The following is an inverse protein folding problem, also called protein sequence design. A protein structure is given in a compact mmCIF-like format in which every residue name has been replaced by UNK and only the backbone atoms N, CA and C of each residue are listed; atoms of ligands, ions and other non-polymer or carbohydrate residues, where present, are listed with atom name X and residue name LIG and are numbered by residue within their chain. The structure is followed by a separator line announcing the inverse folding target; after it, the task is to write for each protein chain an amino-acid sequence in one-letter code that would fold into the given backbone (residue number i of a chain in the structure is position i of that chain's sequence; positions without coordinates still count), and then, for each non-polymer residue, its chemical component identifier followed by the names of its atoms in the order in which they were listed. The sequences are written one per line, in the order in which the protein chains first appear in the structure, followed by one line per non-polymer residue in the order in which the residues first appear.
data_IF_120507903375
#
_entry.id   IF_120507903375
#
_cell.length_a   1.000
_cell.length_b   1.000
_cell.length_c   1.000
_cell.angle_alpha   90.00
_cell.angle_beta   90.00
_cell.angle_gamma   90.00
#
_symmetry.space_group_name_H-M   'P 1'
#
loop_
_entity.id
_entity.type
_entity.pdbx_description
1 polymer ?
#
# COMPACT_ATOMS: atom_id res chain seq x y z
N UNK A 1 10.29 13.29 -1.04
CA UNK A 1 10.91 12.56 0.54
C UNK A 1 11.22 11.32 -0.08
N UNK A 2 12.52 10.86 0.43
CA UNK A 2 12.75 9.61 -0.41
C UNK A 2 11.67 8.56 0.65
N UNK A 3 10.93 7.64 -1.03
CA UNK A 3 10.32 6.40 -0.61
C UNK A 3 11.96 5.37 -0.32
N UNK A 4 11.51 4.30 0.76
CA UNK A 4 12.65 3.53 0.81
C UNK A 4 12.10 2.29 0.86
N UNK A 5 12.46 1.39 -0.17
CA UNK A 5 12.24 0.06 0.47
C UNK A 5 12.90 -0.81 1.24
N UNK A 6 11.50 -1.42 2.35
CA UNK A 6 11.93 -2.06 3.66
C UNK A 6 13.17 -3.39 2.81
N UNK A 7 14.46 -3.56 3.36
CA UNK A 7 15.36 -4.98 3.65
C UNK A 7 15.50 -5.22 4.76
N UNK A 8 15.63 -4.62 5.65
CA UNK A 8 16.35 -5.37 7.11
C UNK A 8 15.26 -5.12 7.73
N UNK A 9 15.37 -6.18 9.29
CA UNK A 9 14.29 -6.17 10.17
C UNK A 9 14.60 -4.61 10.62
N UNK A 10 15.01 -3.73 10.82
CA UNK A 10 14.50 -2.34 11.67
C UNK A 10 13.63 -2.26 10.72
N UNK A 11 14.00 -1.65 9.65
CA UNK A 11 12.73 -0.99 8.48
C UNK A 11 11.44 -2.04 8.50
N UNK A 12 11.37 -3.19 8.45
CA UNK A 12 10.48 -3.99 9.01
C UNK A 12 9.81 -3.53 10.35
N UNK A 13 10.70 -3.03 11.47
CA UNK A 13 9.63 -3.22 12.59
C UNK A 13 9.63 -1.11 12.20
N UNK A 14 10.14 -0.41 11.85
CA UNK A 14 9.28 1.09 11.73
C UNK A 14 8.35 0.95 10.52
N UNK A 15 8.19 0.04 9.58
CA UNK A 15 7.28 -0.75 8.99
C UNK A 15 6.20 -0.81 9.98
N UNK A 16 5.65 -1.88 10.43
CA UNK A 16 4.71 -2.52 11.33
C UNK A 16 4.75 -0.99 12.71
N UNK A 17 5.60 -0.65 13.36
CA UNK A 17 4.81 -0.09 13.76
C UNK A 17 3.72 1.62 13.55
N UNK A 18 4.45 1.93 12.09
CA UNK A 18 3.74 2.86 11.67
C UNK A 18 2.05 2.47 11.03
N UNK A 19 2.30 0.99 10.58
CA UNK A 19 1.10 0.57 10.40
C UNK A 19 0.15 0.37 11.16
N UNK A 20 0.39 -0.31 12.04
CA UNK A 20 -0.15 -0.89 13.39
C UNK A 20 -0.64 0.68 14.35
N UNK A 21 0.29 1.56 14.57
CA UNK A 21 -0.01 2.73 14.55
C UNK A 21 -1.48 3.45 13.67
N UNK A 22 -1.59 3.17 12.75
CA UNK A 22 -2.49 4.04 11.59
C UNK A 22 -3.98 2.95 12.03
N UNK A 23 -3.59 1.86 11.77
CA UNK A 23 -4.82 0.88 11.71
C UNK A 23 -5.61 0.69 12.84
N UNK A 24 -4.85 1.03 14.52
CA UNK A 24 -5.50 0.68 15.69
C UNK A 24 -6.48 2.02 15.43
N UNK A 25 -6.07 3.00 14.91
CA UNK A 25 -7.13 4.14 15.16
C UNK A 25 -7.65 4.09 14.35
N UNK A 26 -8.21 3.40 13.56
CA UNK A 26 -9.68 3.18 12.96
C UNK A 26 -9.91 1.47 13.54
N UNK A 27 -9.71 0.99 14.36
CA UNK A 27 -10.10 -0.17 14.59
C UNK A 27 -9.96 -1.25 13.26
N UNK A 28 -8.79 -1.51 12.62
CA UNK A 28 -9.35 -2.08 11.75
C UNK A 28 -7.87 -3.38 12.05
N UNK A 29 -8.29 -4.66 11.94
CA UNK A 29 -7.60 -5.58 12.20
C UNK A 29 -6.42 -5.31 10.98
N UNK A 30 -5.00 -6.31 11.87
CA UNK A 30 -3.75 -6.33 10.99
C UNK A 30 -4.13 -7.15 10.31
N UNK A 31 -3.90 -7.66 9.10
CA UNK A 31 -2.78 -9.12 8.55
C UNK A 31 -1.35 -8.86 7.71
N UNK A 32 -0.60 -9.98 7.64
CA UNK A 32 -0.20 -10.58 7.16
C UNK A 32 -0.22 -10.46 5.33
N UNK A 33 0.47 -9.78 4.30
CA UNK A 33 0.25 -9.87 3.21
C UNK A 33 1.66 -9.80 2.71
N UNK A 34 2.12 -10.86 1.29
CA UNK A 34 3.90 -11.28 0.43
C UNK A 34 3.33 -9.69 -0.30
N UNK A 35 4.15 -8.62 -0.16
CA UNK A 35 4.69 -7.60 -1.14
C UNK A 35 5.61 -7.16 -1.05
N UNK A 36 6.13 -5.94 -1.65
CA UNK A 36 6.93 -5.00 -1.48
C UNK A 36 6.95 -3.66 -0.62
N UNK A 37 7.23 -3.62 0.53
CA UNK A 37 6.78 -3.11 1.51
C UNK A 37 7.56 -1.80 1.33
N UNK A 38 7.48 -0.14 1.64
CA UNK A 38 7.88 0.75 1.18
C UNK A 38 7.53 2.05 2.60
N UNK A 39 8.99 2.46 3.03
CA UNK A 39 8.83 3.59 3.89
C UNK A 39 8.89 4.94 3.62
N UNK A 40 7.95 6.07 3.94
CA UNK A 40 8.29 7.32 3.47
C UNK A 40 8.75 8.01 4.35
N UNK A 41 9.89 8.44 4.20
CA UNK A 41 11.19 9.22 4.94
C UNK A 41 10.82 10.76 5.17
N UNK A 42 11.04 11.68 6.01
CA UNK A 42 11.21 12.81 6.10
C UNK A 42 12.34 13.40 5.34
N UNK A 43 12.75 14.59 5.34
CA UNK A 43 14.21 15.09 5.52
C UNK A 43 14.88 14.89 6.58
N UNK A 44 14.87 14.37 8.01
CA UNK A 44 15.39 14.20 8.75
C UNK A 44 15.47 12.75 8.85
N UNK A 45 15.06 12.01 7.65
CA UNK A 45 15.22 10.57 8.05
C UNK A 45 14.51 10.06 8.65
N UNK A 46 13.19 10.45 9.35
CA UNK A 46 12.34 10.03 10.29
C UNK A 46 11.07 9.12 9.53
N UNK A 47 10.50 7.94 9.37
CA UNK A 47 10.06 7.27 8.39
C UNK A 47 8.44 7.48 9.41
N UNK A 48 7.47 8.06 8.39
CA UNK A 48 6.08 8.85 8.97
C UNK A 48 5.16 7.61 8.19
N UNK A 49 5.73 7.37 6.90
CA UNK A 49 4.20 6.50 6.35
C UNK A 49 4.93 5.44 5.76
N UNK A 50 3.72 4.69 5.56
CA UNK A 50 3.61 3.28 4.96
C UNK A 50 3.32 2.62 3.49
N UNK A 51 3.41 1.83 2.49
CA UNK A 51 2.50 1.40 1.66
C UNK A 51 3.43 0.04 1.19
N UNK A 52 2.30 -0.77 0.59
CA UNK A 52 2.81 -2.36 -0.05
C UNK A 52 2.34 -2.30 -1.55
N UNK A 53 2.92 -2.70 -2.03
CA UNK A 53 3.26 -2.17 -3.69
C UNK A 53 3.27 -4.18 -3.97
N UNK A 54 1.92 -4.89 -5.12
CA UNK A 54 2.32 -6.13 -4.72
C UNK A 54 1.86 -6.34 -6.56
N UNK A 55 2.43 -7.15 -7.18
CA UNK A 55 1.44 -7.61 -8.39
C UNK A 55 0.36 -8.10 -8.16
N UNK A 56 -0.82 -7.57 -8.88
CA UNK A 56 -2.42 -8.18 -8.86
C UNK A 56 -2.37 -9.51 -9.31
N UNK A 57 -2.58 -10.72 -8.51
CA UNK A 57 -2.87 -11.92 -8.71
C UNK A 57 -4.24 -12.46 -8.20
N UNK A 58 -5.41 -12.68 -8.80
CA UNK A 58 -6.67 -13.24 -8.62
C UNK A 58 -6.97 -14.34 -7.65
N UNK A 59 -6.03 -15.06 -8.00
CA UNK A 59 -6.05 -16.50 -6.94
C UNK A 59 -5.25 -16.49 -5.75
N UNK A 60 -4.56 -15.24 -5.41
CA UNK A 60 -3.98 -15.46 -3.71
C UNK A 60 -5.11 -14.52 -3.23
N UNK A 61 -5.40 -15.40 -1.56
CA UNK A 61 -6.27 -14.34 -0.95
C UNK A 61 -5.33 -12.92 -0.36
N UNK A 62 -5.86 -12.12 -1.23
CA UNK A 62 -5.77 -10.63 -0.66
C UNK A 62 -6.71 -10.12 -0.44
N UNK A 63 -6.23 -8.80 0.56
CA UNK A 63 -7.95 -8.45 0.90
C UNK A 63 -8.74 -7.65 -0.45
N UNK A 64 -7.69 -7.15 -1.41
CA UNK A 64 -8.88 -6.74 -2.56
C UNK A 64 -9.67 -7.78 -3.06
N UNK A 65 -9.34 -8.91 -3.34
CA UNK A 65 -9.65 -10.01 -3.56
C UNK A 65 -10.89 -10.73 -2.84
N UNK A 66 -10.82 -10.51 -1.93
CA UNK A 66 -11.64 -11.13 -1.19
C UNK A 66 -13.48 -9.82 -0.84
N UNK A 67 -12.84 -8.45 -0.79
CA UNK A 67 -14.14 -7.67 -1.13
C UNK A 67 -14.47 -7.12 -1.94
N UNK A 68 -13.12 -7.27 -3.18
CA UNK A 68 -13.53 -7.20 -4.87
C UNK A 68 -13.10 -8.07 -5.68
N UNK A 69 -13.40 -7.96 -6.91
CA UNK A 69 -12.89 -9.47 -7.76
C UNK A 69 -12.57 -8.45 -8.90
N UNK A 70 -11.49 -7.63 -8.83
CA UNK A 70 -11.36 -6.82 -10.16
C UNK A 70 -10.98 -7.81 -11.79
N UNK A 71 -10.37 -9.20 -11.35
CA UNK A 71 -10.40 -10.18 -12.20
C UNK A 71 -11.55 -9.91 -13.24
N UNK A 72 -12.82 -9.88 -12.62
CA UNK A 72 -14.17 -9.80 -13.72
C UNK A 72 -14.41 -8.48 -14.20
N UNK A 73 -13.76 -7.30 -13.80
CA UNK A 73 -13.69 -7.00 -14.65
C UNK A 73 -13.05 -6.71 -15.91
N UNK A 74 -13.54 -6.18 -17.07
CA UNK A 74 -13.24 -6.30 -18.30
C UNK A 74 -11.94 -5.36 -18.57
N UNK A 75 -11.46 -4.36 -18.23
CA UNK A 75 -10.06 -3.80 -18.20
C UNK A 75 -8.91 -4.16 -17.52
N UNK A 76 -8.92 -5.14 -16.28
CA UNK A 76 -8.23 -5.69 -15.93
C UNK A 76 -7.69 -7.42 -16.20
N UNK A 77 -9.07 -7.95 -16.21
CA UNK A 77 -8.98 -9.14 -16.76
C UNK A 77 -7.88 -9.75 -17.74
N UNK A 78 -8.09 -8.77 -18.86
CA UNK A 78 -7.08 -8.78 -19.99
C UNK A 78 -5.29 -8.23 -19.76
N UNK A 79 -5.71 -7.87 -18.25
CA UNK A 79 -4.30 -6.55 -18.09
C UNK A 79 -3.44 -7.01 -16.75
N UNK A 80 -3.84 -8.05 -16.33
CA UNK A 80 -3.73 -9.08 -15.02
C UNK A 80 -1.69 -9.03 -14.64
N UNK A 81 -1.06 -8.98 -15.50
CA UNK A 81 0.05 -9.35 -15.38
C UNK A 81 0.70 -7.61 -15.26
N UNK A 82 -0.09 -6.47 -15.83
CA UNK A 82 -0.08 -5.03 -15.78
C UNK A 82 -0.49 -4.22 -14.69
N UNK A 83 -1.21 -5.26 -14.09
CA UNK A 83 -2.40 -4.35 -12.78
C UNK A 83 -1.34 -4.66 -11.40
N UNK A 84 -0.78 -3.71 -10.86
CA UNK A 84 -0.16 -3.86 -9.09
C UNK A 84 -1.71 -3.70 -8.26
N UNK A 85 -1.64 -4.04 -7.07
CA UNK A 85 -2.85 -3.59 -6.23
C UNK A 85 -1.47 -2.95 -5.02
N UNK A 86 -2.07 -1.46 -4.28
CA UNK A 86 -1.43 -0.75 -3.45
C UNK A 86 -2.72 -0.94 -1.99
N UNK A 87 -1.55 -1.95 -0.94
CA UNK A 87 -2.07 -1.67 -0.17
C UNK A 87 -1.36 -1.02 1.54
N UNK A 88 -1.94 -1.39 2.56
CA UNK A 88 -1.09 -1.15 3.81
C UNK A 88 -0.64 1.04 3.54
N UNK A 89 -1.20 1.37 2.77
CA UNK A 89 -0.92 2.77 2.99
C UNK A 89 -1.85 3.17 4.19
N UNK A 90 -0.66 4.16 4.68
CA UNK A 90 -0.92 4.32 6.03
C UNK A 90 0.39 5.62 6.55
N UNK A 91 -0.49 7.19 6.86
CA UNK A 91 0.57 7.93 7.93
C UNK A 91 0.19 8.07 8.71
N UNK A 92 1.60 8.71 9.53
CA UNK A 92 1.24 9.05 10.87
C UNK A 92 0.02 10.31 11.48
N UNK A 93 -0.30 10.59 12.17
CA UNK A 93 -1.47 11.61 12.52
C UNK A 93 -1.05 12.84 12.47
N UNK A 94 0.05 12.96 13.17
CA UNK A 94 0.98 14.17 13.17
C UNK A 94 1.62 14.50 11.96
N UNK A 95 1.33 13.68 11.09
CA UNK A 95 2.35 13.82 9.65
C UNK A 95 1.13 14.36 8.33
N UNK A 96 0.00 14.26 8.61
CA UNK A 96 -1.26 14.28 7.78
C UNK A 96 -1.63 15.22 7.26
N UNK A 97 -1.39 15.93 6.20
CA UNK A 97 -2.00 16.99 5.57
C UNK A 97 -1.81 16.86 4.17
N UNK A 98 -2.56 18.07 3.49
CA UNK A 98 -2.86 17.72 1.59
C UNK A 98 -1.54 18.04 1.18
N UNK A 99 -0.26 18.24 1.43
CA UNK A 99 1.15 18.41 0.97
C UNK A 99 1.25 16.83 1.49
N UNK A 100 1.35 16.64 2.44
CA UNK A 100 2.14 14.95 2.87
C UNK A 100 1.31 14.28 1.70
N UNK A 101 0.18 14.36 1.74
CA UNK A 101 -0.70 12.65 1.05
C UNK A 101 -0.26 13.20 -0.54
N UNK A 102 -0.12 14.58 -1.58
CA UNK A 102 -0.12 14.31 -2.51
C UNK A 102 1.56 13.94 -3.03
N UNK A 103 2.30 14.58 -1.94
CA UNK A 103 4.01 13.60 -1.80
C UNK A 103 3.78 12.33 -1.94
N UNK A 104 3.36 11.47 -0.77
CA UNK A 104 3.24 10.55 -1.02
C UNK A 104 2.90 9.34 -2.37
N UNK A 105 1.47 10.12 -3.04
CA UNK A 105 1.32 9.95 -4.02
C UNK A 105 1.78 9.82 -5.33
N UNK A 106 2.52 10.95 -5.51
CA UNK A 106 3.77 11.37 -6.18
C UNK A 106 4.60 10.09 -6.01
N UNK A 107 5.32 10.34 -4.65
CA UNK A 107 6.60 9.22 -5.18
C UNK A 107 5.99 7.42 -5.09
N UNK A 108 5.08 7.12 -4.77
CA UNK A 108 4.23 5.99 -5.14
C UNK A 108 4.23 5.93 -6.26
N UNK A 109 3.66 6.93 -7.34
CA UNK A 109 3.19 6.34 -8.91
C UNK A 109 4.76 6.59 -9.54
N UNK A 110 5.56 7.52 -8.94
CA UNK A 110 7.03 7.41 -9.14
C UNK A 110 7.71 5.83 -9.00
N UNK A 111 7.74 4.65 -8.21
CA UNK A 111 7.76 3.86 -7.96
C UNK A 111 7.09 2.98 -8.79
N UNK A 112 5.90 3.13 -9.10
CA UNK A 112 5.19 1.35 -9.72
C UNK A 112 5.16 2.10 -11.56
N UNK A 113 5.82 3.27 -11.68
CA UNK A 113 6.05 3.56 -13.05
C UNK A 113 7.66 2.66 -13.67
N UNK A 114 8.48 2.00 -12.45
CA UNK A 114 9.56 1.68 -11.82
C UNK A 114 9.24 0.48 -12.29
N UNK A 115 8.48 -0.06 -12.17
CA UNK A 115 7.88 -1.46 -12.51
C UNK A 115 7.37 -1.60 -13.64
N UNK A 116 7.77 -2.69 -14.55
CA UNK A 116 7.55 -3.16 -15.89
C UNK A 116 5.83 -2.76 -16.38
N UNK A 117 6.05 -2.39 -17.61
CA UNK A 117 4.67 -2.00 -18.15
C UNK A 117 3.32 -1.63 -17.49
N UNK A 118 3.54 -1.38 -16.31
CA UNK A 118 2.40 -1.42 -15.31
C UNK A 118 1.12 -0.22 -16.31
N UNK A 119 -0.15 -0.93 -16.61
CA UNK A 119 -1.54 0.11 -17.36
C UNK A 119 -2.57 0.28 -16.05
N UNK A 120 -2.41 -0.68 -14.69
CA UNK A 120 -3.64 -0.09 -14.08
C UNK A 120 -3.17 -0.47 -12.81
N UNK A 121 -3.37 0.48 -11.39
CA UNK A 121 -3.44 0.26 -10.17
C UNK A 121 -4.78 0.29 -9.45
N UNK A 122 -4.76 -1.15 -8.72
CA UNK A 122 -6.41 -1.36 -7.65
C UNK A 122 -5.52 -0.95 -6.47
N UNK A 123 -6.16 -0.65 -5.63
CA UNK A 123 -6.82 -0.05 -3.99
C UNK A 123 -7.89 -0.44 -3.29
N UNK A 124 -8.01 -0.39 -2.24
CA UNK A 124 -9.28 -0.17 -1.70
C UNK A 124 -9.40 0.76 -0.73
N UNK A 125 -10.18 1.72 -0.73
CA UNK A 125 -10.03 3.04 0.05
C UNK A 125 -10.55 3.02 1.34
N UNK A 126 -11.40 1.96 1.80
CA UNK A 126 -12.08 1.77 3.31
C UNK A 126 -12.18 0.41 3.45
N UNK A 127 -11.27 -0.15 4.86
CA UNK A 127 -11.96 -1.84 5.30
C UNK A 127 -13.44 -1.76 5.49
N UNK A 128 -14.19 -2.58 4.96
CA UNK A 128 -15.41 -2.57 5.50
C UNK A 128 -15.20 -4.12 6.36
N UNK A 129 -15.99 -3.59 7.63
CA UNK A 129 -15.71 -4.73 8.54
C UNK A 129 -16.45 -5.94 8.13
N UNK A 130 -15.88 -7.16 8.53
CA UNK A 130 -16.33 -8.17 7.54
C UNK A 130 -17.21 -8.81 8.56
N UNK A 131 -17.53 -8.09 9.55
CA UNK A 131 -18.48 -9.01 10.66
C UNK A 131 -19.79 -8.31 10.04
N UNK A 132 -20.09 -9.46 9.59
CA UNK A 132 -21.71 -9.84 9.19
C UNK A 132 -21.86 -11.44 9.99
#
# INVERSE_FOLDING_TARGET
MPLVKVKNRRDEQEFQTILSRGWKEKQWEQYAIKGQNYLFKDINGESFATITILNYNPDIKSFVNHIYRFDQAEPIRNNIEHTIELDQFTILKEKRGFKTILMCAKDTAIEVLTHAEIKYCIAIRSHVSLMG
#
